data_IF_837763689982
#
_entry.id   IF_837763689982
#
_cell.length_a   1.000
_cell.length_b   1.000
_cell.length_c   1.000
_cell.angle_alpha   90.00
_cell.angle_beta   90.00
_cell.angle_gamma   90.00
#
_symmetry.space_group_name_H-M   'P 1'
#
loop_
_entity.id
_entity.type
_entity.pdbx_description
1 polymer ?
#
# COMPACT_ATOMS: atom_id res chain seq x y z
N UNK A 1 -2.69 8.88 0.28
CA UNK A 1 -2.86 7.55 -0.62
C UNK A 1 -3.25 7.22 0.97
N UNK A 2 -3.89 5.99 0.56
CA UNK A 2 -4.46 4.80 1.63
C UNK A 2 -3.18 4.50 2.42
N UNK A 3 -3.30 3.79 3.95
CA UNK A 3 -2.63 3.85 4.89
C UNK A 3 -2.31 2.08 4.60
N UNK A 4 -1.13 1.59 5.50
CA UNK A 4 -0.74 0.03 5.38
C UNK A 4 -1.81 -1.33 5.04
N UNK A 5 -3.15 -0.96 5.73
CA UNK A 5 -3.89 -2.22 5.74
C UNK A 5 -4.66 -1.93 4.62
N UNK A 6 -4.90 -0.67 4.06
CA UNK A 6 -5.91 -1.02 3.10
C UNK A 6 -4.82 -2.15 1.43
N UNK A 7 -3.46 -1.37 2.14
CA UNK A 7 -2.31 -2.22 1.18
C UNK A 7 -2.77 -3.55 1.23
N UNK A 8 -2.25 -3.88 2.54
CA UNK A 8 -2.47 -5.27 3.11
C UNK A 8 -3.69 -5.98 2.45
N UNK A 9 -4.97 -5.32 2.87
CA UNK A 9 -6.09 -5.85 2.24
C UNK A 9 -5.66 -6.28 0.82
N UNK A 10 -5.47 -5.39 0.02
CA UNK A 10 -5.06 -6.02 -1.47
C UNK A 10 -3.94 -6.84 -1.62
N UNK A 11 -3.15 -7.29 -0.76
CA UNK A 11 -2.21 -7.93 -0.93
C UNK A 11 -2.68 -9.34 -0.65
N UNK A 12 -3.18 -9.40 0.32
CA UNK A 12 -4.14 -10.73 1.19
C UNK A 12 -5.09 -11.01 -0.48
N UNK A 13 -5.93 -10.53 -0.88
CA UNK A 13 -6.69 -11.02 -2.26
C UNK A 13 -5.74 -11.24 -3.20
N UNK A 14 -4.47 -11.18 -3.45
CA UNK A 14 -3.36 -11.92 -4.48
C UNK A 14 -3.10 -13.40 -3.87
N UNK A 15 -2.93 -13.64 -2.75
CA UNK A 15 -2.29 -14.82 -2.17
C UNK A 15 -3.16 -15.63 -1.51
N UNK A 16 -2.95 -16.74 -1.63
CA UNK A 16 -3.94 -18.32 -0.82
C UNK A 16 -2.37 -18.95 0.06
N UNK A 17 -2.50 -18.51 1.07
CA UNK A 17 -3.24 -18.82 2.50
C UNK A 17 -3.17 -17.18 2.57
N UNK A 18 -2.29 -16.60 2.16
CA UNK A 18 -1.97 -14.92 2.79
C UNK A 18 -0.28 -14.67 1.76
N UNK A 19 -0.17 -13.40 1.90
CA UNK A 19 0.94 -12.52 1.08
C UNK A 19 2.25 -13.00 2.27
N UNK A 20 3.54 -13.00 1.55
CA UNK A 20 4.94 -13.46 2.39
C UNK A 20 5.05 -12.38 3.02
N UNK A 21 5.95 -12.15 3.85
CA UNK A 21 6.68 -11.40 4.68
C UNK A 21 7.50 -9.97 3.64
N UNK A 22 8.17 -10.52 2.62
CA UNK A 22 8.54 -9.81 1.98
C UNK A 22 7.82 -8.79 1.14
N UNK A 23 6.39 -9.79 0.45
CA UNK A 23 5.85 -9.07 -0.22
C UNK A 23 5.20 -7.96 0.74
N UNK A 24 4.62 -8.14 1.53
CA UNK A 24 3.65 -7.22 2.94
C UNK A 24 4.98 -5.61 3.26
N UNK A 25 6.28 -6.37 3.08
CA UNK A 25 7.01 -5.02 3.57
C UNK A 25 7.53 -4.36 2.41
N UNK A 26 7.34 -5.20 0.83
CA UNK A 26 7.39 -4.10 -0.09
C UNK A 26 5.98 -3.34 -0.12
N UNK A 27 4.64 -3.95 0.08
CA UNK A 27 3.60 -3.03 0.07
C UNK A 27 3.14 -2.00 0.95
N UNK A 28 4.04 -1.18 1.25
CA UNK A 28 4.39 -0.40 2.48
C UNK A 28 5.72 0.71 2.28
N UNK A 29 6.68 -0.47 1.28
CA UNK A 29 8.27 0.16 1.26
C UNK A 29 7.76 2.00 0.36
N UNK A 30 7.44 1.93 -1.12
CA UNK A 30 7.63 3.24 -1.65
C UNK A 30 7.32 4.41 -0.62
N UNK A 31 6.25 4.40 0.42
CA UNK A 31 5.81 5.26 1.22
C UNK A 31 7.64 5.01 2.47
N UNK A 32 8.74 4.36 2.74
CA UNK A 32 9.68 4.21 3.57
C UNK A 32 10.43 6.03 3.69
N UNK A 33 10.26 6.09 2.67
CA UNK A 33 11.15 8.03 2.27
C UNK A 33 10.67 8.60 3.63
N UNK A 34 9.38 8.37 4.35
CA UNK A 34 8.98 9.50 5.19
C UNK A 34 9.52 8.61 6.65
N UNK A 35 10.73 7.89 6.60
CA UNK A 35 11.67 7.52 7.83
C UNK A 35 12.84 8.71 7.76
N UNK A 36 13.12 9.83 6.74
CA UNK A 36 13.76 10.43 6.49
C UNK A 36 13.00 11.85 7.40
N UNK A 37 13.82 12.72 7.67
CA UNK A 37 13.57 13.83 8.12
C UNK A 37 12.77 14.79 7.09
N UNK A 38 12.04 15.83 7.18
CA UNK A 38 12.15 16.70 6.18
C UNK A 38 11.49 16.53 4.73
N UNK A 39 10.68 15.46 4.85
CA UNK A 39 10.94 14.74 2.89
C UNK A 39 9.77 15.80 2.49
N UNK A 40 9.80 16.25 1.00
CA UNK A 40 9.26 16.71 0.30
C UNK A 40 8.08 16.20 -0.63
N UNK A 41 6.97 16.38 -0.65
CA UNK A 41 6.27 15.88 -1.91
C UNK A 41 6.86 15.42 -3.63
N UNK A 42 7.99 15.95 -3.58
CA UNK A 42 8.67 15.99 -4.93
C UNK A 42 9.66 14.56 -4.42
N UNK A 43 10.18 14.27 -3.57
CA UNK A 43 11.01 12.83 -3.04
C UNK A 43 9.39 12.23 -2.88
N UNK A 44 9.33 12.12 -2.08
CA UNK A 44 7.77 11.44 -2.04
C UNK A 44 7.49 10.45 -3.67
N UNK A 45 7.13 11.86 -4.46
CA UNK A 45 6.79 11.26 -5.76
C UNK A 45 7.93 10.35 -6.63
N UNK A 46 8.65 10.48 -6.42
CA UNK A 46 10.02 9.80 -7.01
C UNK A 46 10.31 8.38 -6.16
N UNK A 47 9.66 7.82 -5.48
CA UNK A 47 10.01 6.60 -4.86
C UNK A 47 8.25 5.67 -5.48
N UNK A 48 7.33 7.12 -6.00
CA UNK A 48 6.34 6.41 -6.72
C UNK A 48 6.35 6.31 -8.07
N UNK A 49 7.39 6.62 -8.44
CA UNK A 49 8.20 6.53 -10.04
C UNK A 49 6.94 8.03 -10.35
N UNK A 50 6.69 9.22 -9.79
CA UNK A 50 5.86 9.78 -10.48
C UNK A 50 6.64 10.58 -10.76
N UNK A 51 6.80 11.49 -12.45
CA UNK A 51 7.16 12.13 -13.21
C UNK A 51 6.38 13.19 -13.38
N UNK A 52 6.86 14.34 -13.14
CA UNK A 52 6.54 15.79 -13.39
C UNK A 52 4.98 16.39 -13.23
N UNK A 53 4.75 15.42 -11.96
CA UNK A 53 3.70 15.59 -11.47
C UNK A 53 2.73 14.73 -11.46
N UNK A 54 2.65 13.80 -12.21
CA UNK A 54 1.89 12.67 -12.48
C UNK A 54 2.43 10.98 -12.72
N UNK A 55 1.57 10.22 -12.06
CA UNK A 55 1.61 9.09 -11.71
C UNK A 55 2.19 7.91 -13.29
N UNK A 56 2.71 6.95 -13.25
CA UNK A 56 3.19 6.27 -14.39
C UNK A 56 2.07 5.63 -14.74
N UNK A 57 2.15 5.80 -16.51
CA UNK A 57 1.25 4.78 -16.79
C UNK A 57 1.43 3.54 -16.59
N UNK A 58 -0.16 2.31 -16.48
CA UNK A 58 0.03 1.14 -16.69
C UNK A 58 1.64 0.45 -16.79
N UNK A 59 1.54 0.90 -18.71
CA UNK A 59 3.04 -0.24 -19.10
C UNK A 59 4.12 0.42 -18.74
N UNK A 60 4.43 1.43 -18.03
CA UNK A 60 5.35 2.27 -17.88
C UNK A 60 5.76 1.82 -16.00
N UNK A 61 4.49 1.69 -15.46
CA UNK A 61 5.01 1.10 -13.95
C UNK A 61 5.59 -0.87 -13.99
N UNK A 62 4.77 -1.46 -14.92
CA UNK A 62 4.83 -2.90 -15.25
C UNK A 62 6.59 -3.22 -15.73
N UNK A 63 6.55 -2.00 -16.56
CA UNK A 63 8.29 -2.08 -17.53
C UNK A 63 9.34 -2.04 -16.13
N UNK A 64 8.99 -1.02 -15.17
CA UNK A 64 9.98 -1.04 -14.52
C UNK A 64 10.24 -1.66 -13.28
N UNK A 65 8.80 -2.59 -13.13
CA UNK A 65 8.72 -3.72 -11.90
C UNK A 65 9.47 -5.28 -12.36
N UNK A 66 9.75 -5.31 -13.99
CA UNK A 66 10.56 -6.00 -14.38
C UNK A 66 12.14 -6.03 -14.36
N UNK A 67 12.05 -4.77 -15.01
CA UNK A 67 13.74 -4.58 -14.50
C UNK A 67 14.32 -4.78 -12.83
N UNK A 68 13.37 -4.01 -12.10
CA UNK A 68 13.80 -4.51 -10.73
C UNK A 68 13.80 -5.73 -10.79
N UNK A 69 12.80 -6.75 -10.69
CA UNK A 69 12.78 -8.69 -10.71
C UNK A 69 14.25 -9.13 -11.36
N UNK A 70 14.23 -8.77 -12.17
CA UNK A 70 16.02 -9.27 -12.76
C UNK A 70 17.07 -8.95 -12.21
N UNK A 71 16.95 -7.58 -11.10
CA UNK A 71 18.40 -6.99 -10.00
C UNK A 71 19.22 -8.35 -9.08
N UNK A 72 18.04 -9.75 -9.12
CA UNK A 72 18.46 -10.19 -7.87
C UNK A 72 18.02 -11.90 -7.71
N UNK A 73 17.88 -12.77 -8.11
CA UNK A 73 17.57 -14.07 -7.98
C UNK A 73 16.82 -14.58 -6.98
N UNK A 74 16.69 -13.50 -5.67
CA UNK A 74 16.57 -14.03 -4.70
C UNK A 74 14.76 -13.77 -4.66
N UNK A 75 13.96 -15.51 -4.19
CA UNK A 75 12.75 -15.56 -4.32
C UNK A 75 11.76 -13.89 -3.31
N UNK A 76 12.64 -13.98 -1.89
CA UNK A 76 12.23 -12.45 -1.01
C UNK A 76 12.26 -11.24 -2.13
N UNK A 77 13.43 -11.17 -2.49
CA UNK A 77 13.31 -10.26 -3.39
C UNK A 77 12.59 -10.04 -4.46
N UNK A 78 12.41 -10.75 -5.34
CA UNK A 78 11.10 -10.36 -6.10
C UNK A 78 9.93 -10.50 -5.37
N UNK A 79 9.50 -11.30 -4.17
CA UNK A 79 8.44 -10.96 -3.82
C UNK A 79 7.94 -9.38 -3.16
N UNK A 80 9.14 -8.40 -2.55
CA UNK A 80 9.34 -7.71 -2.14
C UNK A 80 8.77 -6.67 -3.13
N UNK A 81 9.61 -7.08 -4.33
CA UNK A 81 9.37 -5.77 -5.84
C UNK A 81 7.71 -5.93 -6.26
N UNK A 82 7.70 -7.41 -6.11
CA UNK A 82 5.91 -7.18 -5.98
C UNK A 82 5.17 -6.36 -5.32
N UNK A 83 5.31 -6.56 -3.98
CA UNK A 83 4.49 -5.72 -3.07
C UNK A 83 4.93 -3.91 -3.24
N UNK A 84 6.57 -4.08 -3.80
CA UNK A 84 6.05 -2.39 -4.14
C UNK A 84 5.82 -1.84 -5.55
N UNK A 85 5.52 -2.85 -6.02
CA UNK A 85 4.85 -2.33 -7.85
C UNK A 85 3.06 -2.23 -7.38
N UNK A 86 2.68 -3.09 -6.94
CA UNK A 86 1.31 -3.28 -6.18
C UNK A 86 0.97 -2.95 -5.21
N UNK A 87 1.74 -1.51 -4.11
CA UNK A 87 1.66 -0.43 -3.29
C UNK A 87 1.41 0.65 -4.42
N UNK A 88 2.13 0.97 -5.53
CA UNK A 88 2.44 2.12 -6.46
C UNK A 88 0.74 1.90 -7.17
N UNK A 89 0.11 0.18 -7.88
CA UNK A 89 -0.79 0.65 -8.34
C UNK A 89 -2.41 0.66 -7.54
N UNK A 90 -1.81 0.16 -5.93
CA UNK A 90 -2.92 0.61 -5.57
C UNK A 90 -3.41 1.95 -5.43
N UNK A 91 -1.95 3.26 -5.49
CA UNK A 91 -2.06 4.13 -5.00
C UNK A 91 -2.56 4.94 -6.60
N UNK A 92 -2.12 4.73 -7.07
CA UNK A 92 -2.80 5.22 -8.51
C UNK A 92 -4.58 4.88 -8.27
N UNK A 93 -4.78 3.83 -8.43
CA UNK A 93 -5.75 3.41 -8.71
C UNK A 93 -7.33 4.15 -7.37
N UNK A 94 -6.44 4.29 -6.15
CA UNK A 94 -6.90 4.54 -4.73
C UNK A 94 -7.54 6.79 -5.13
N UNK A 95 -6.23 7.50 -5.26
CA UNK A 95 -5.95 8.65 -6.31
C UNK A 95 -7.06 8.75 -7.71
N UNK A 96 -7.71 7.93 -8.54
CA UNK A 96 -8.55 7.58 -9.47
C UNK A 96 -9.76 7.55 -8.98
N UNK A 97 -10.23 6.70 -7.65
CA UNK A 97 -11.44 6.79 -7.56
C UNK A 97 -11.71 7.21 -5.82
N UNK A 98 -11.94 6.32 -5.36
CA UNK A 98 -12.04 7.01 -3.56
C UNK A 98 -11.63 7.78 -3.71
N UNK A 99 -10.55 8.49 -3.73
CA UNK A 99 -10.54 9.68 -2.92
C UNK A 99 -10.80 11.06 -4.37
N UNK A 100 -10.96 10.81 -5.46
CA UNK A 100 -11.22 11.77 -6.72
C UNK A 100 -12.81 11.73 -6.52
N UNK A 101 -13.56 10.33 -5.77
CA UNK A 101 -14.55 10.40 -5.48
C UNK A 101 -15.45 11.78 -4.21
N UNK A 102 -14.13 11.20 -2.90
CA UNK A 102 -14.34 11.35 -1.81
C UNK A 102 -13.87 13.39 -2.35
N UNK A 103 -13.04 13.66 -3.37
CA UNK A 103 -13.33 15.30 -3.28
C UNK A 103 -14.26 15.71 -4.17
N UNK A 104 -15.32 14.95 -4.81
CA UNK A 104 -16.32 15.57 -5.46
C UNK A 104 -17.32 15.61 -4.44
N UNK A 105 -17.55 14.60 -3.64
CA UNK A 105 -18.59 14.20 -2.36
C UNK A 105 -18.27 15.81 -1.50
N UNK A 106 -17.46 16.32 -1.10
CA UNK A 106 -17.14 16.38 0.21
C UNK A 106 -17.74 18.00 0.16
N UNK A 107 -18.73 17.76 1.22
CA UNK A 107 -19.47 18.97 1.94
C UNK A 107 -19.47 19.94 2.52
N UNK A 108 -18.09 19.63 2.88
CA UNK A 108 -17.99 20.03 4.52
C UNK A 108 -16.82 21.78 4.03
N UNK A 109 -15.92 22.13 4.81
CA UNK A 109 -15.15 23.31 5.42
C UNK A 109 -13.69 22.96 4.17
N UNK A 110 -13.50 23.48 2.93
CA UNK A 110 -12.67 23.31 2.31
C UNK A 110 -11.33 23.01 2.79
N UNK A 111 -10.89 24.07 3.67
CA UNK A 111 -9.72 24.19 4.86
C UNK A 111 -9.95 22.96 5.48
N UNK A 112 -10.56 21.80 5.60
CA UNK A 112 -10.79 20.40 6.50
C UNK A 112 -10.82 19.47 5.92
N UNK A 113 -10.73 19.43 4.62
CA UNK A 113 -10.65 18.39 3.51
C UNK A 113 -9.99 17.51 3.89
N UNK A 114 -8.27 17.91 4.12
CA UNK A 114 -7.09 17.06 4.41
C UNK A 114 -7.43 16.53 5.75
N UNK A 115 -7.92 17.27 6.70
CA UNK A 115 -8.22 16.68 8.05
C UNK A 115 -8.80 15.60 8.06
N UNK A 116 -10.14 16.14 7.64
CA UNK A 116 -11.30 14.63 7.17
C UNK A 116 -10.74 13.91 6.24
N UNK A 117 -10.43 13.78 4.95
CA UNK A 117 -9.51 12.57 4.80
C UNK A 117 -8.56 11.81 5.99
N UNK A 118 -7.58 12.41 6.69
CA UNK A 118 -6.71 11.56 7.41
C UNK A 118 -7.62 11.23 8.07
N UNK A 119 -8.63 11.61 9.09
CA UNK A 119 -9.15 10.91 9.64
C UNK A 119 -10.12 10.37 9.43
N UNK A 120 -10.56 9.88 8.27
CA UNK A 120 -11.65 8.80 7.96
C UNK A 120 -10.55 7.50 7.05
N UNK A 121 -9.92 8.23 6.49
CA UNK A 121 -8.75 6.73 5.70
C UNK A 121 -8.24 6.04 7.22
N UNK A 122 -7.30 7.04 8.48
CA UNK A 122 -7.39 6.52 9.35
C UNK A 122 -8.27 5.59 10.16
N UNK A 123 -9.77 5.96 10.79
CA UNK A 123 -10.63 4.78 10.78
C UNK A 123 -10.65 3.64 10.02
N UNK A 124 -10.81 3.62 8.74
CA UNK A 124 -10.94 2.64 8.37
C UNK A 124 -9.95 1.65 8.68
N UNK A 125 -8.56 1.83 8.41
CA UNK A 125 -7.04 1.24 8.79
C UNK A 125 -7.83 0.47 10.09
N UNK A 126 -8.19 1.10 11.40
CA UNK A 126 -8.03 0.49 12.20
C UNK A 126 -9.75 -0.54 12.49
N UNK A 127 -10.66 -0.12 11.72
CA UNK A 127 -11.74 -1.42 11.38
C UNK A 127 -11.09 -2.61 10.29
N UNK A 128 -10.27 -2.08 9.22
CA UNK A 128 -9.90 -3.39 8.27
C UNK A 128 -8.70 -4.24 9.33
N UNK A 129 -7.83 -3.63 10.58
CA UNK A 129 -7.18 -4.49 11.53
C UNK A 129 -7.93 -5.13 12.33
N UNK A 130 -9.33 -4.62 13.27
CA UNK A 130 -9.94 -5.05 13.91
C UNK A 130 -11.23 -6.18 13.31
N UNK A 131 -11.17 -5.94 12.20
CA UNK A 131 -12.75 -6.68 11.44
C UNK A 131 -11.76 -7.88 10.92
N UNK A 132 -10.82 -7.81 10.12
CA UNK A 132 -10.11 -8.93 9.17
C UNK A 132 -9.93 -10.06 9.98
N UNK A 133 -9.82 -11.43 9.30
CA UNK A 133 -9.06 -12.27 10.26
C UNK A 133 -7.45 -12.26 9.66
N UNK A 134 -7.13 -12.32 8.98
CA UNK A 134 -6.05 -12.37 8.42
C UNK A 134 -5.21 -10.80 9.15
N UNK A 135 -5.27 -10.04 9.81
CA UNK A 135 -4.53 -8.85 10.04
C UNK A 135 -3.45 -9.07 11.14
N UNK A 136 -4.06 -9.67 12.07
CA UNK A 136 -2.51 -10.18 13.32
C UNK A 136 -1.48 -10.80 12.26
N UNK A 137 -2.29 -11.84 11.37
CA UNK A 137 -1.19 -12.53 10.94
C UNK A 137 -0.51 -11.63 10.00
N UNK A 138 -0.91 -10.75 8.91
CA UNK A 138 0.03 -10.02 8.40
C UNK A 138 0.85 -9.01 9.15
N UNK A 139 0.28 -8.52 10.33
CA UNK A 139 1.15 -7.50 11.53
C UNK A 139 2.26 -8.61 11.91
N UNK A 140 2.36 -9.91 12.09
CA UNK A 140 3.35 -10.78 12.50
C UNK A 140 4.51 -11.24 11.36
N UNK A 141 3.49 -11.50 10.10
CA UNK A 141 4.37 -11.14 9.04
C UNK A 141 5.37 -10.16 8.55
N UNK A 142 4.89 -8.87 8.45
CA UNK A 142 5.55 -7.37 8.41
C UNK A 142 6.75 -7.78 9.79
N UNK A 143 6.51 -8.16 10.84
CA UNK A 143 7.63 -7.96 11.79
C UNK A 143 8.60 -8.96 11.11
N UNK A 144 8.92 -10.04 10.45
CA UNK A 144 9.82 -10.91 10.04
C UNK A 144 10.22 -10.77 8.74
N UNK A 145 9.74 -9.44 8.51
CA UNK A 145 10.32 -9.34 6.76
C UNK A 145 11.80 -8.65 6.88
N UNK A 146 12.39 -9.53 5.79
CA UNK A 146 13.82 -8.64 5.98
C UNK A 146 13.60 -7.77 5.00
N UNK A 147 14.19 -6.33 5.30
CA UNK A 147 14.31 -5.18 4.27
C UNK A 147 15.13 -5.38 3.14
N UNK A 148 14.88 -4.91 1.98
CA UNK A 148 15.77 -4.38 0.92
C UNK A 148 15.86 -2.88 0.82
N UNK A 149 16.94 -2.93 0.04
CA UNK A 149 17.26 -1.28 -0.65
C UNK A 149 16.32 -1.38 -2.33
N UNK A 150 15.86 -0.48 -2.35
CA UNK A 150 15.47 0.29 -3.70
C UNK A 150 16.26 1.42 -4.44
N UNK A 151 17.86 0.78 -4.44
CA UNK A 151 18.58 2.09 -4.96
C UNK A 151 17.90 2.62 -6.60
N UNK A 152 18.74 3.83 -6.55
CA UNK A 152 18.82 4.75 -5.30
C UNK A 152 17.64 5.75 -4.60
N UNK A 153 16.73 4.90 -4.62
CA UNK A 153 15.38 5.78 -4.08
C UNK A 153 15.41 5.68 -2.08
N UNK A 154 15.28 4.30 -1.83
CA UNK A 154 15.31 3.89 -0.48
C UNK A 154 16.25 3.00 -0.32
N UNK A 155 16.65 3.06 0.90
CA UNK A 155 17.97 2.54 1.81
C UNK A 155 17.29 1.58 2.55
N UNK A 156 17.89 0.27 3.16
CA UNK A 156 17.37 -0.95 3.96
C UNK A 156 17.10 0.07 5.09
N UNK A 157 17.69 0.74 6.13
CA UNK A 157 17.33 1.49 6.99
C UNK A 157 16.27 2.42 7.22
N UNK A 158 15.67 2.63 6.16
CA UNK A 158 14.67 3.84 6.07
C UNK A 158 13.25 2.57 5.99
N UNK A 159 13.44 1.77 4.87
CA UNK A 159 12.68 0.51 4.42
C UNK A 159 12.03 0.03 6.12
N UNK A 160 13.19 0.10 6.91
CA UNK A 160 13.34 -1.35 8.45
C UNK A 160 12.59 -0.09 9.22
N UNK A 161 13.15 1.27 9.48
CA UNK A 161 12.41 2.33 10.24
C UNK A 161 10.99 2.48 9.72
N UNK A 162 10.57 2.80 8.97
CA UNK A 162 9.39 2.67 8.58
C UNK A 162 8.36 1.62 8.52
N UNK A 163 8.32 0.43 8.39
CA UNK A 163 8.15 -0.64 8.97
C UNK A 163 7.41 -0.29 10.69
N UNK A 164 8.58 0.16 11.33
CA UNK A 164 8.45 -0.74 12.92
C UNK A 164 7.65 1.19 13.35
N UNK A 165 7.96 2.28 12.67
CA UNK A 165 6.87 3.43 12.89
C UNK A 165 5.98 2.27 12.32
N UNK A 166 5.32 2.10 11.19
CA UNK A 166 3.80 1.73 11.03
C UNK A 166 3.58 0.59 12.22
N UNK A 167 4.37 -0.17 12.26
CA UNK A 167 3.35 -1.31 13.59
C UNK A 167 3.22 -0.83 14.73
N UNK A 168 4.15 0.22 15.65
CA UNK A 168 3.80 1.07 16.53
C UNK A 168 2.52 2.08 16.25
N UNK A 169 2.25 2.50 15.16
CA UNK A 169 1.22 3.29 14.80
C UNK A 169 -0.02 2.36 15.10
N UNK A 170 -0.19 1.09 14.47
CA UNK A 170 -1.32 0.49 14.37
C UNK A 170 -1.44 -0.42 15.67
N UNK A 171 -0.58 -0.35 16.88
CA UNK A 171 -0.90 -1.11 17.99
C UNK A 171 -1.23 -0.07 18.99
N UNK A 172 -1.21 1.27 18.66
CA UNK A 172 -1.58 1.83 19.87
C UNK A 172 -2.65 2.92 19.27
N UNK A 173 -3.76 2.47 20.33
CA UNK A 173 -5.29 2.25 20.12
C UNK A 173 -5.73 4.03 20.42
N UNK A 174 -4.66 5.42 20.92
CA UNK A 174 -5.14 6.31 20.88
C UNK A 174 -4.69 6.79 19.65
N UNK A 175 -4.58 6.26 18.46
CA UNK A 175 -4.47 6.93 16.86
C UNK A 175 -5.33 6.13 16.35
N UNK A 176 -6.46 5.67 16.67
CA UNK A 176 -7.74 5.50 16.23
C UNK A 176 -8.89 6.71 16.69
N UNK A 177 -9.11 7.05 15.45
CA UNK A 177 -10.00 8.45 15.27
C UNK A 177 -11.28 8.08 15.95
N UNK A 178 -11.80 6.95 16.31
CA UNK A 178 -13.12 6.29 16.67
C UNK A 178 -14.40 6.84 16.19
N UNK A 179 -14.28 6.75 14.88
CA UNK A 179 -15.40 7.72 14.14
C UNK A 179 -16.24 6.83 13.75
N UNK A 180 -17.48 7.14 13.24
CA UNK A 180 -17.82 6.48 11.89
C UNK A 180 -17.73 7.38 10.58
N UNK A 181 -17.09 6.72 9.45
CA UNK A 181 -16.54 7.08 8.17
C UNK A 181 -18.01 7.50 7.35
N UNK A 182 -18.12 8.38 7.40
CA UNK A 182 -18.80 9.01 5.80
C UNK A 182 -18.40 8.96 4.32
N UNK A 183 -17.01 9.16 4.01
CA UNK A 183 -16.89 9.00 2.56
C UNK A 183 -15.99 7.70 2.07
N UNK A 184 -15.26 7.69 3.44
CA UNK A 184 -14.26 5.97 3.16
C UNK A 184 -15.29 4.93 4.12
N UNK A 185 -16.72 4.34 3.42
CA UNK A 185 -17.44 3.71 3.98
C UNK A 185 -16.83 1.88 3.89
N UNK A 186 -16.80 1.14 4.67
CA UNK A 186 -16.20 -0.01 4.30
C UNK A 186 -16.90 -0.87 3.04
N UNK A 187 -17.95 -0.46 2.50
CA UNK A 187 -18.48 -1.19 1.10
C UNK A 187 -17.39 -0.67 0.29
N UNK A 188 -17.56 0.12 0.30
CA UNK A 188 -16.18 1.16 -1.12
C UNK A 188 -14.84 0.82 -0.83
N UNK A 189 -14.40 0.57 -0.06
CA UNK A 189 -13.19 -0.02 0.51
C UNK A 189 -12.75 -1.50 -0.13
N UNK A 190 -13.88 -2.35 0.60
CA UNK A 190 -14.12 -3.55 -0.27
C UNK A 190 -14.01 -3.73 -1.82
N UNK A 191 -15.05 -2.86 -2.14
CA UNK A 191 -15.08 -2.97 -3.64
C UNK A 191 -13.55 -2.49 -4.19
N UNK A 192 -13.10 -1.41 -3.54
CA UNK A 192 -11.60 -1.12 -4.20
C UNK A 192 -11.15 -1.92 -4.16
N UNK A 193 -10.59 -2.83 -2.66
CA UNK A 193 -9.40 -3.44 -2.60
C UNK A 193 -9.89 -5.04 -3.05
N UNK A 194 -10.97 -5.43 -3.79
CA UNK A 194 -11.77 -6.74 -4.98
C UNK A 194 -11.18 -5.90 -6.16
N UNK A 195 -11.82 -4.87 -6.53
CA UNK A 195 -11.26 -4.56 -8.22
C UNK A 195 -9.69 -4.65 -8.51
N UNK A 196 -8.92 -3.58 -7.64
CA UNK A 196 -7.71 -3.57 -7.57
C UNK A 196 -6.70 -4.86 -7.21
N UNK A 197 -7.11 -5.51 -6.22
CA UNK A 197 -6.51 -6.77 -6.81
C UNK A 197 -6.97 -7.98 -7.75
N UNK A 198 -7.98 -7.97 -8.70
CA UNK A 198 -8.00 -8.18 -9.66
C UNK A 198 -7.43 -7.76 -10.71
N UNK A 199 -7.47 -6.49 -11.08
CA UNK A 199 -6.42 -5.76 -12.06
C UNK A 199 -5.57 -6.04 -11.59
N UNK A 200 -4.63 -6.49 -10.44
CA UNK A 200 -2.94 -6.33 -10.03
C UNK A 200 -3.04 -7.94 -10.66
N UNK A 201 -4.25 -8.82 -10.41
CA UNK A 201 -4.00 -10.56 -10.97
C UNK A 201 -3.85 -10.03 -12.55
N UNK A 202 -4.74 -9.55 -13.05
CA UNK A 202 -4.73 -9.71 -14.95
C UNK A 202 -3.22 -9.44 -15.25
N UNK A 203 -2.33 -8.73 -14.67
CA UNK A 203 -0.68 -8.60 -14.69
C UNK A 203 -0.12 -10.53 -15.09
N UNK A 204 -0.64 -11.71 -15.12
CA UNK A 204 -0.53 -12.89 -14.97
C UNK A 204 0.54 -13.22 -16.10
N UNK A 205 0.40 -12.08 -17.57
CA UNK A 205 1.66 -12.55 -18.73
C UNK A 205 3.02 -12.17 -18.11
N UNK A 206 3.05 -11.57 -17.13
CA UNK A 206 4.12 -10.82 -16.47
C UNK A 206 4.61 -11.35 -15.33
N UNK A 207 4.48 -12.58 -14.74
CA UNK A 207 5.03 -13.59 -13.85
C UNK A 207 4.95 -12.84 -12.61
N UNK A 208 3.58 -12.23 -12.88
CA UNK A 208 2.75 -12.13 -11.33
C UNK A 208 2.71 -13.47 -10.48
N UNK A 209 3.34 -13.90 -9.74
CA UNK A 209 2.28 -15.14 -8.81
C UNK A 209 1.49 -15.26 -8.82
N UNK A 210 0.30 -16.49 -9.44
CA UNK A 210 -0.98 -16.62 -9.03
C UNK A 210 -0.60 -18.03 -7.85
N UNK A 211 -1.17 -17.63 -6.69
CA UNK A 211 -1.77 -18.65 -6.01
C UNK A 211 -3.18 -18.20 -6.00
N UNK A 212 -4.07 -19.27 -6.98
CA UNK A 212 -5.31 -19.42 -6.58
C UNK A 212 -5.30 -20.93 -6.61
N UNK A 213 -5.24 -21.66 -5.69
CA UNK A 213 -5.43 -23.58 -5.46
C UNK A 213 -7.28 -23.60 -4.99
N UNK A 214 -7.67 -23.41 -6.29
CA UNK A 214 -8.88 -23.71 -6.27
C UNK A 214 -8.77 -25.44 -5.94
N UNK A 215 -9.61 -25.41 -4.61
CA UNK A 215 -9.54 -27.02 -4.63
C UNK A 215 -11.48 -27.33 -4.34
#
# INVERSE_FOLDING_TARGET
MPWPMVHFAVAQRLFEPGPSPAFLLGSISPDAIHAREHVTRKEKGVTHLVHEGRFPSIQTLQHACVSYLDQHRDPDWKAFVWGYFAHIYTDIRWTETLYADFEREYAGDSDKIRDTYNREVSQLEFDLLKREPWAQDALIQLRQARAFAVEPLLTPDEVNRYRDMKLAWLEEERHEPKIETMYFQETKARRFIEKTAEEITEWVAWGFPRERSVT
#
